data_IF_681999818025
#
_entry.id   IF_681999818025
#
_cell.length_a   1.000
_cell.length_b   1.000
_cell.length_c   1.000
_cell.angle_alpha   90.00
_cell.angle_beta   90.00
_cell.angle_gamma   90.00
#
_symmetry.space_group_name_H-M   'P 1'
#
loop_
_entity.id
_entity.type
_entity.pdbx_description
1 polymer ?
#
# COMPACT_ATOMS: atom_id res chain seq x y z
N UNK A 1 -8.59 -39.87 -18.82
CA UNK A 1 -8.11 -38.89 -17.61
C UNK A 1 -8.48 -37.51 -17.87
N UNK A 2 -9.52 -37.21 -17.45
CA UNK A 2 -10.07 -35.63 -17.31
C UNK A 2 -9.04 -34.60 -16.61
N UNK A 3 -8.14 -34.28 -16.92
CA UNK A 3 -7.70 -33.08 -16.29
C UNK A 3 -8.86 -31.80 -16.08
N UNK A 4 -9.33 -31.83 -15.14
CA UNK A 4 -10.23 -31.00 -14.82
C UNK A 4 -9.00 -30.08 -13.81
N UNK A 5 -8.72 -29.28 -14.53
CA UNK A 5 -8.05 -27.90 -14.50
C UNK A 5 -8.85 -26.55 -13.87
N UNK A 6 -9.02 -27.24 -12.19
CA UNK A 6 -9.92 -26.68 -11.49
C UNK A 6 -9.08 -25.12 -11.21
N UNK A 7 -9.33 -23.73 -11.80
CA UNK A 7 -9.15 -22.30 -11.32
C UNK A 7 -8.14 -22.47 -9.76
N UNK A 8 -7.77 -22.32 -9.48
CA UNK A 8 -6.76 -22.07 -8.54
C UNK A 8 -7.92 -20.61 -7.50
N UNK A 9 -7.63 -20.64 -6.72
CA UNK A 9 -8.24 -19.59 -5.69
C UNK A 9 -7.16 -18.42 -5.57
N UNK A 10 -7.65 -17.45 -5.45
CA UNK A 10 -7.34 -16.11 -5.45
C UNK A 10 -5.83 -16.50 -4.02
N UNK A 11 -5.87 -16.32 -3.38
CA UNK A 11 -4.91 -16.75 -2.19
C UNK A 11 -4.01 -17.96 -2.83
N UNK A 12 -4.47 -19.05 -3.10
CA UNK A 12 -3.47 -20.10 -3.69
C UNK A 12 -2.45 -19.44 -5.16
N UNK A 13 -3.03 -18.86 -6.40
CA UNK A 13 -2.73 -18.18 -7.50
C UNK A 13 -1.59 -17.12 -7.11
N UNK A 14 -2.04 -16.30 -5.85
CA UNK A 14 -1.10 -15.48 -5.34
C UNK A 14 -0.14 -15.85 -4.43
N UNK A 15 -0.31 -17.36 -3.72
CA UNK A 15 0.84 -17.93 -2.88
C UNK A 15 1.71 -18.50 -3.93
N UNK A 16 1.59 -19.04 -5.03
CA UNK A 16 2.50 -19.60 -5.71
C UNK A 16 3.25 -18.30 -7.24
N UNK A 17 2.14 -17.15 -6.76
CA UNK A 17 2.85 -16.39 -8.26
C UNK A 17 4.02 -15.08 -7.53
N UNK A 18 3.64 -14.74 -6.11
CA UNK A 18 4.34 -13.76 -5.16
C UNK A 18 4.98 -14.33 -3.97
N UNK A 19 5.88 -13.07 -3.80
CA UNK A 19 7.07 -13.39 -2.10
C UNK A 19 6.42 -11.97 -1.51
N UNK A 20 5.52 -12.02 -0.78
CA UNK A 20 5.89 -10.27 0.03
C UNK A 20 6.74 -10.39 0.90
N UNK A 21 7.52 -9.28 1.19
CA UNK A 21 8.38 -9.56 2.65
C UNK A 21 8.39 -7.92 3.26
N UNK A 22 8.45 -7.70 4.44
CA UNK A 22 9.12 -6.84 4.80
C UNK A 22 10.39 -6.19 4.62
N UNK A 23 10.79 -5.22 4.03
CA UNK A 23 11.91 -4.37 3.95
C UNK A 23 12.98 -4.45 5.24
N UNK A 24 13.73 -5.01 5.88
CA UNK A 24 14.02 -5.04 6.81
C UNK A 24 15.65 -5.33 7.03
N UNK A 25 15.90 -5.50 6.05
CA UNK A 25 17.46 -4.91 5.55
C UNK A 25 17.68 -3.79 4.41
N UNK A 26 19.11 -2.86 4.64
CA UNK A 26 19.50 -2.50 3.98
C UNK A 26 19.47 -2.43 2.11
N UNK A 27 19.68 -3.95 1.72
CA UNK A 27 19.55 -4.17 0.56
C UNK A 27 18.23 -4.37 0.32
N UNK A 28 16.92 -4.98 0.71
CA UNK A 28 15.82 -4.76 0.58
C UNK A 28 14.93 -3.02 0.52
N UNK A 29 15.52 -2.43 0.95
CA UNK A 29 15.03 -0.94 1.48
C UNK A 29 15.61 -0.43 0.23
N UNK A 30 16.60 -0.74 -0.93
CA UNK A 30 17.38 0.03 -1.87
C UNK A 30 16.50 -1.07 -3.05
N UNK A 31 16.36 -2.25 -2.82
CA UNK A 31 15.09 -2.25 -3.96
C UNK A 31 14.18 -1.93 -3.73
N UNK A 32 13.32 -1.40 -2.64
CA UNK A 32 12.01 -0.62 -2.47
C UNK A 32 12.37 1.07 -3.24
N UNK A 33 13.60 1.54 -2.85
CA UNK A 33 13.64 2.95 -3.50
C UNK A 33 13.38 2.91 -5.15
N UNK A 34 14.51 1.93 -5.50
CA UNK A 34 14.63 1.44 -6.89
C UNK A 34 13.40 1.61 -7.57
N UNK A 35 12.41 0.36 -7.14
CA UNK A 35 11.04 0.86 -7.53
C UNK A 35 10.24 1.95 -7.51
N UNK A 36 10.53 3.20 -6.68
CA UNK A 36 9.94 4.06 -6.24
C UNK A 36 10.38 5.11 -7.41
N UNK A 37 12.02 4.69 -8.06
CA UNK A 37 12.45 5.84 -8.40
C UNK A 37 12.01 5.12 -10.04
N UNK A 38 11.92 4.23 -10.34
CA UNK A 38 11.45 3.87 -11.23
C UNK A 38 10.12 4.45 -11.69
N UNK A 39 9.53 3.64 -10.87
CA UNK A 39 7.81 4.43 -11.28
C UNK A 39 7.68 5.90 -11.17
N UNK A 40 7.73 6.51 -9.79
CA UNK A 40 7.63 7.98 -9.62
C UNK A 40 8.55 9.19 -10.30
N UNK A 41 9.83 8.78 -10.47
CA UNK A 41 10.43 9.70 -11.15
C UNK A 41 10.88 9.42 -12.59
N UNK A 42 11.28 8.13 -12.86
CA UNK A 42 11.77 7.52 -14.40
C UNK A 42 9.92 7.76 -15.34
N UNK A 43 9.11 7.16 -14.56
CA UNK A 43 8.17 7.26 -15.51
C UNK A 43 6.92 7.79 -15.58
N UNK A 44 6.80 8.16 -14.26
CA UNK A 44 5.69 9.52 -14.12
C UNK A 44 6.14 10.77 -14.16
N UNK A 45 7.59 11.05 -14.00
CA UNK A 45 8.52 12.22 -14.09
C UNK A 45 8.07 13.10 -13.21
N UNK A 46 7.67 12.40 -11.86
CA UNK A 46 7.23 13.23 -10.65
C UNK A 46 8.77 13.83 -10.45
N UNK A 47 9.20 15.01 -9.68
CA UNK A 47 10.25 15.96 -9.08
C UNK A 47 10.17 15.43 -7.52
N UNK A 48 10.59 14.09 -7.31
CA UNK A 48 10.58 13.94 -6.01
C UNK A 48 12.30 13.63 -5.58
N UNK A 49 12.89 13.71 -4.71
CA UNK A 49 13.99 13.36 -4.17
C UNK A 49 14.59 12.13 -4.81
N UNK A 50 15.76 12.09 -5.73
CA UNK A 50 16.57 10.46 -5.92
C UNK A 50 17.74 11.10 -5.82
N UNK A 51 18.46 10.07 -4.96
CA UNK A 51 19.92 9.61 -4.93
C UNK A 51 20.43 8.53 -5.79
N UNK A 52 20.72 8.86 -7.51
CA UNK A 52 21.68 7.61 -7.65
C UNK A 52 20.65 6.98 -8.51
N UNK A 53 19.31 6.80 -9.15
CA UNK A 53 18.59 5.95 -9.02
C UNK A 53 17.44 5.14 -8.03
N UNK A 54 17.39 5.93 -6.84
CA UNK A 54 17.05 5.18 -5.69
C UNK A 54 15.88 6.75 -5.05
N UNK A 55 14.37 6.67 -5.36
CA UNK A 55 13.80 7.57 -4.30
C UNK A 55 13.61 7.67 -2.78
N UNK A 56 13.87 8.62 -1.99
CA UNK A 56 14.05 8.31 -0.80
C UNK A 56 13.59 9.50 -0.32
N UNK A 57 13.03 10.09 1.05
CA UNK A 57 12.62 10.87 1.87
C UNK A 57 13.02 10.56 3.09
N UNK A 58 12.75 11.71 3.99
CA UNK A 58 13.21 11.88 5.26
C UNK A 58 11.88 11.05 6.11
N UNK A 59 10.78 10.86 5.69
CA UNK A 59 10.00 10.00 6.26
C UNK A 59 10.54 8.40 6.68
N UNK A 60 11.23 7.96 5.60
CA UNK A 60 11.51 6.62 5.21
C UNK A 60 12.52 5.97 6.67
N UNK A 61 12.95 6.89 7.37
CA UNK A 61 13.76 6.70 8.78
C UNK A 61 12.72 5.88 9.30
N UNK A 62 11.52 6.09 9.72
CA UNK A 62 10.45 6.07 10.60
C UNK A 62 9.10 5.15 9.45
N UNK A 63 9.54 4.63 8.72
CA UNK A 63 8.96 3.53 7.92
C UNK A 63 8.92 2.10 8.34
N UNK A 64 7.78 1.55 7.75
CA UNK A 64 7.87 -0.31 7.33
C UNK A 64 7.51 -0.34 5.86
N UNK A 65 8.86 -0.84 4.86
CA UNK A 65 8.43 -1.16 3.81
C UNK A 65 7.61 -2.62 3.39
N UNK A 66 6.80 -2.83 2.43
CA UNK A 66 6.84 -4.06 1.88
C UNK A 66 7.13 -3.88 0.42
N UNK A 67 7.69 -5.32 0.09
CA UNK A 67 7.93 -5.39 -0.70
C UNK A 67 7.85 -6.42 -1.34
N UNK A 68 7.16 -6.68 -3.16
CA UNK A 68 6.49 -8.03 -4.02
C UNK A 68 7.20 -8.22 -4.62
N UNK A 69 7.58 -9.70 -4.57
CA UNK A 69 8.54 -10.43 -5.51
C UNK A 69 7.60 -11.17 -6.20
N UNK A 70 7.87 -11.10 -7.92
CA UNK A 70 7.15 -12.16 -8.84
C UNK A 70 8.24 -13.30 -8.94
N UNK A 71 8.05 -14.85 -8.54
CA UNK A 71 8.84 -15.71 -7.98
C UNK A 71 9.25 -16.29 -9.45
N UNK A 72 9.07 -16.74 -10.84
CA UNK A 72 9.10 -16.89 -11.82
C UNK A 72 9.84 -16.34 -12.76
N UNK A 73 9.97 -14.97 -12.57
CA UNK A 73 10.24 -13.97 -13.58
C UNK A 73 11.42 -13.36 -12.50
N UNK A 74 11.70 -13.87 -11.32
CA UNK A 74 12.79 -13.01 -10.31
C UNK A 74 12.82 -11.77 -10.32
N UNK A 75 11.95 -10.76 -10.60
CA UNK A 75 11.22 -9.70 -10.54
C UNK A 75 10.77 -8.99 -9.54
N UNK A 76 11.29 -7.85 -8.98
CA UNK A 76 10.31 -6.69 -7.84
C UNK A 76 9.15 -6.71 -8.52
N UNK A 77 7.93 -5.97 -8.65
CA UNK A 77 6.60 -6.20 -8.87
C UNK A 77 6.33 -4.84 -8.48
N UNK A 78 6.51 -4.55 -7.14
CA UNK A 78 6.02 -3.40 -6.29
C UNK A 78 6.13 -3.17 -5.13
N UNK A 79 5.91 -1.92 -4.62
CA UNK A 79 6.09 -1.66 -3.08
C UNK A 79 4.92 -0.96 -2.03
N UNK A 80 4.95 -1.01 -1.31
CA UNK A 80 4.26 -0.04 -0.64
C UNK A 80 5.09 0.18 1.26
N UNK A 81 4.44 1.50 1.50
CA UNK A 81 5.15 2.24 2.79
C UNK A 81 3.96 2.41 3.71
N UNK A 82 4.27 2.10 5.06
CA UNK A 82 3.47 2.61 5.55
C UNK A 82 4.32 3.20 6.85
N UNK A 83 4.32 4.73 7.02
CA UNK A 83 5.15 5.39 7.97
C UNK A 83 4.23 5.70 9.16
N UNK A 84 5.03 5.20 9.88
CA UNK A 84 4.94 5.24 11.64
C UNK A 84 5.09 6.65 12.09
N UNK A 85 4.13 7.07 13.53
CA UNK A 85 4.02 8.82 13.94
C UNK A 85 5.80 8.34 14.72
N UNK A 86 6.50 9.59 15.07
CA UNK A 86 7.39 9.70 15.67
C UNK A 86 7.67 9.64 17.01
N UNK A 87 8.24 9.79 17.65
CA UNK A 87 8.22 9.78 19.34
C UNK A 87 7.33 10.58 19.50
N UNK A 88 6.37 10.62 20.31
CA UNK A 88 5.63 11.77 20.89
C UNK A 88 4.46 12.48 20.07
N UNK A 89 4.06 11.01 18.73
CA UNK A 89 3.18 11.45 17.93
C UNK A 89 3.78 12.58 16.71
N UNK A 90 3.24 12.64 15.62
CA UNK A 90 3.11 13.22 14.48
C UNK A 90 4.38 13.16 13.29
N UNK A 91 4.59 13.73 12.46
CA UNK A 91 5.71 13.64 11.18
C UNK A 91 4.90 12.96 10.36
N UNK A 92 4.04 12.52 9.93
CA UNK A 92 3.21 12.09 8.79
C UNK A 92 3.83 13.16 7.94
N UNK A 93 3.77 12.45 6.55
CA UNK A 93 4.03 13.19 5.02
C UNK A 93 2.96 14.15 5.02
N UNK A 94 1.49 13.92 5.12
CA UNK A 94 0.70 14.75 4.72
C UNK A 94 0.09 16.02 5.79
N UNK A 95 1.02 15.62 6.60
CA UNK A 95 1.10 17.06 7.80
C UNK A 95 1.47 18.21 6.85
N UNK A 96 2.27 17.99 5.84
CA UNK A 96 3.63 18.92 5.51
C UNK A 96 3.10 19.59 4.33
N UNK A 97 2.00 18.90 3.53
CA UNK A 97 1.38 19.21 2.50
C UNK A 97 -0.04 19.11 2.34
N UNK A 98 -0.86 17.72 2.64
CA UNK A 98 -2.10 17.93 2.86
C UNK A 98 -3.25 18.03 3.78
N UNK A 99 -2.90 18.21 5.51
CA UNK A 99 -3.59 18.79 5.74
C UNK A 99 -3.85 19.99 6.19
N UNK A 100 -3.59 21.00 5.41
CA UNK A 100 -4.45 22.49 5.31
C UNK A 100 -5.46 22.25 4.44
N UNK A 101 -5.74 21.08 3.46
CA UNK A 101 -6.78 20.75 3.00
C UNK A 101 -7.78 20.28 3.59
N UNK A 102 -7.85 19.64 4.91
CA UNK A 102 -8.59 18.18 6.14
C UNK A 102 -9.80 19.62 6.23
N UNK A 103 -10.98 19.61 6.12
CA UNK A 103 -12.39 20.17 6.26
C UNK A 103 -12.52 19.64 7.85
N UNK A 104 -12.05 20.54 8.38
CA UNK A 104 -12.69 20.36 10.26
C UNK A 104 -13.84 19.90 10.87
N UNK A 105 -14.84 20.19 9.63
CA UNK A 105 -16.02 19.19 10.21
C UNK A 105 -16.29 17.94 9.53
N UNK A 106 -15.52 17.42 8.68
CA UNK A 106 -15.20 16.17 8.55
C UNK A 106 -14.43 15.45 9.55
N UNK A 107 -13.17 16.27 9.92
CA UNK A 107 -12.10 15.40 11.10
C UNK A 107 -11.27 16.48 11.64
N UNK A 108 -11.52 16.54 12.86
CA UNK A 108 -10.37 17.31 13.72
C UNK A 108 -9.54 17.07 14.00
N UNK A 109 -8.27 17.26 13.09
CA UNK A 109 -7.20 16.80 13.20
C UNK A 109 -6.89 17.22 14.82
N UNK A 110 -7.04 18.27 15.33
CA UNK A 110 -5.95 18.90 16.91
C UNK A 110 -6.93 17.90 17.64
N UNK A 111 -7.72 17.36 17.52
CA UNK A 111 -8.64 16.39 18.62
C UNK A 111 -8.19 14.84 18.53
N UNK A 112 -7.05 14.10 17.56
CA UNK A 112 -6.59 13.39 17.57
C UNK A 112 -5.59 13.33 18.14
N UNK A 113 -5.28 12.15 18.72
CA UNK A 113 -4.01 11.56 19.23
C UNK A 113 -2.66 11.30 18.31
N UNK A 114 -1.70 12.21 17.93
CA UNK A 114 -0.94 11.75 16.74
C UNK A 114 0.16 10.57 17.18
N UNK A 115 0.22 10.28 18.56
CA UNK A 115 0.71 8.76 18.52
C UNK A 115 -0.38 8.18 18.03
N UNK A 116 -1.23 7.86 17.93
CA UNK A 116 -1.97 6.88 17.50
C UNK A 116 -2.36 7.13 15.80
N UNK A 117 -1.62 7.93 15.41
CA UNK A 117 -1.85 8.15 13.62
C UNK A 117 -0.67 7.92 12.64
N UNK A 118 -0.81 6.96 11.40
CA UNK A 118 -0.22 6.12 10.58
C UNK A 118 -0.69 6.87 9.34
N UNK A 119 0.29 6.97 8.54
CA UNK A 119 -0.03 6.99 6.90
C UNK A 119 0.82 5.73 5.78
N UNK A 120 -0.37 5.39 4.82
CA UNK A 120 -0.13 4.71 4.00
C UNK A 120 -0.04 5.15 2.76
N UNK A 121 1.29 5.69 2.40
CA UNK A 121 2.06 6.26 0.82
C UNK A 121 3.14 5.12 0.40
N UNK A 122 3.83 5.92 -1.02
CA UNK A 122 4.47 5.18 -2.13
C UNK A 122 4.24 4.19 -2.26
N UNK A 123 2.82 3.69 -2.79
CA UNK A 123 2.32 2.55 -3.51
C UNK A 123 2.31 2.75 -4.53
N UNK A 124 3.67 2.01 -5.15
CA UNK A 124 4.20 1.58 -6.65
C UNK A 124 3.85 0.16 -7.24
N UNK A 125 3.58 0.08 -8.34
CA UNK A 125 3.60 -1.30 -9.58
C UNK A 125 4.27 -0.74 -10.03
N UNK A 126 5.72 -1.40 -10.71
CA UNK A 126 6.41 -1.23 -11.85
C UNK A 126 5.83 -2.02 -13.37
N UNK A 127 6.05 -0.94 -14.48
CA UNK A 127 5.61 -0.73 -15.41
C UNK A 127 5.30 -2.67 -15.98
N UNK A 128 6.53 -3.05 -16.03
CA UNK A 128 6.44 -4.77 -16.54
C UNK A 128 5.16 -5.34 -16.14
N UNK A 129 4.58 -4.67 -15.16
CA UNK A 129 3.12 -5.52 -14.71
C UNK A 129 2.05 -4.34 -14.49
N UNK A 130 2.38 -3.20 -15.30
CA UNK A 130 0.88 -2.82 -15.52
C UNK A 130 1.23 -2.45 -17.05
N UNK A 131 0.58 -3.67 -17.74
CA UNK A 131 0.67 -4.01 -19.02
C UNK A 131 -1.04 -3.36 -19.70
N UNK A 132 -1.77 -2.67 -19.10
CA UNK A 132 -3.08 -2.90 -19.33
C UNK A 132 -3.77 -1.29 -19.95
N UNK A 133 -3.82 -0.59 -21.00
CA UNK A 133 -4.32 0.43 -21.33
C UNK A 133 -4.99 1.36 -20.35
N UNK A 134 -4.38 2.51 -19.91
CA UNK A 134 -4.87 2.84 -18.46
C UNK A 134 -4.20 2.82 -17.36
N UNK A 135 -3.59 1.27 -17.31
CA UNK A 135 -2.87 1.48 -15.73
C UNK A 135 -1.47 1.92 -15.93
N UNK A 136 -0.59 2.68 -16.98
CA UNK A 136 0.73 2.52 -16.82
C UNK A 136 0.40 4.66 -16.86
N UNK A 137 -1.03 5.06 -16.68
CA UNK A 137 -1.22 6.69 -15.93
C UNK A 137 -0.66 6.92 -14.78
N UNK A 138 -0.78 5.70 -13.89
CA UNK A 138 -1.02 5.81 -12.37
C UNK A 138 0.14 5.22 -11.87
N UNK A 139 0.89 4.86 -10.17
CA UNK A 139 2.00 4.54 -9.96
C UNK A 139 1.06 2.96 -9.12
N UNK A 140 0.05 3.22 -8.77
CA UNK A 140 -1.07 1.95 -8.70
C UNK A 140 -0.99 0.78 -9.82
N UNK A 141 -1.11 1.34 -10.78
CA UNK A 141 -1.48 0.14 -12.19
C UNK A 141 -2.53 -0.24 -12.30
N UNK A 142 -3.27 1.15 -11.85
CA UNK A 142 -5.14 0.78 -11.38
C UNK A 142 -5.93 1.42 -13.15
N UNK A 143 -6.37 0.65 -13.88
CA UNK A 143 -7.46 1.13 -15.09
C UNK A 143 -8.10 1.72 -14.80
N UNK A 144 -8.17 3.28 -15.69
CA UNK A 144 -9.25 3.79 -15.74
C UNK A 144 -11.14 3.28 -16.24
N UNK A 145 -10.66 2.67 -17.11
CA UNK A 145 -11.68 2.22 -17.35
C UNK A 145 -12.11 0.39 -17.26
N UNK A 146 -13.56 0.34 -16.85
CA UNK A 146 -13.47 -1.25 -15.96
C UNK A 146 -13.79 -2.22 -17.03
N UNK A 147 -12.61 -3.49 -17.44
CA UNK A 147 -12.43 -4.37 -18.09
C UNK A 147 -13.62 -5.05 -17.72
N UNK A 148 -14.69 -5.70 -18.74
CA UNK A 148 -15.75 -6.08 -18.66
C UNK A 148 -15.68 -7.64 -19.07
N UNK A 149 -14.15 -8.22 -19.07
CA UNK A 149 -14.09 -9.43 -18.70
C UNK A 149 -13.59 -10.09 -17.54
N UNK A 150 -14.82 -11.25 -17.18
CA UNK A 150 -14.77 -11.47 -15.54
C UNK A 150 -13.19 -12.22 -16.00
N UNK A 151 -12.48 -13.20 -16.91
CA UNK A 151 -11.48 -13.70 -16.73
C UNK A 151 -10.29 -13.05 -16.19
N UNK A 152 -10.28 -12.13 -17.11
CA UNK A 152 -8.87 -10.82 -16.82
C UNK A 152 -8.87 -10.33 -15.47
N UNK A 153 -10.37 -10.03 -15.29
CA UNK A 153 -10.39 -9.06 -13.70
C UNK A 153 -9.80 -10.34 -12.72
N UNK A 154 -9.54 -11.45 -12.77
CA UNK A 154 -8.94 -12.14 -11.91
C UNK A 154 -7.60 -11.94 -11.60
N UNK A 155 -6.72 -11.23 -12.47
CA UNK A 155 -5.50 -11.53 -11.90
C UNK A 155 -4.31 -10.73 -11.97
N UNK A 156 -4.91 -9.27 -12.13
CA UNK A 156 -3.87 -8.61 -12.33
C UNK A 156 -4.45 -7.20 -11.24
N UNK A 157 -5.56 -6.87 -10.81
CA UNK A 157 -6.01 -5.86 -10.10
C UNK A 157 -4.90 -6.37 -8.42
N UNK A 158 -5.04 -7.26 -8.44
CA UNK A 158 -4.30 -8.02 -6.83
C UNK A 158 -3.21 -7.59 -6.60
N UNK A 159 -2.25 -7.08 -7.29
CA UNK A 159 -1.00 -6.85 -6.76
C UNK A 159 -0.96 -5.46 -6.06
N UNK A 160 -1.34 -4.46 -6.55
CA UNK A 160 -2.23 -3.13 -5.50
C UNK A 160 -2.89 -3.93 -4.49
N UNK A 161 -3.96 -4.62 -4.56
CA UNK A 161 -4.35 -4.87 -3.40
C UNK A 161 -3.79 -5.88 -2.08
N UNK A 162 -2.82 -6.69 -2.81
CA UNK A 162 -2.32 -7.78 -2.03
C UNK A 162 -1.12 -6.12 -1.12
N UNK A 163 -0.31 -5.53 -1.98
CA UNK A 163 0.48 -4.56 -1.01
C UNK A 163 -0.91 -4.03 -0.16
N UNK A 164 -1.78 -3.58 -0.27
CA UNK A 164 -2.55 -3.20 0.56
C UNK A 164 -2.91 -4.44 1.97
N UNK A 165 -3.03 -5.00 1.53
CA UNK A 165 -3.49 -6.32 2.48
C UNK A 165 -2.00 -6.56 3.25
N UNK A 166 -0.88 -6.38 2.81
CA UNK A 166 0.38 -6.06 3.40
C UNK A 166 0.59 -5.29 4.50
N UNK A 167 0.23 -3.87 4.72
CA UNK A 167 0.32 -3.11 5.29
C UNK A 167 -1.27 -2.61 6.49
N UNK A 168 -2.17 -3.49 5.77
CA UNK A 168 -3.47 -3.71 6.88
C UNK A 168 -3.00 -4.79 8.23
N UNK A 169 -2.08 -5.82 7.24
CA UNK A 169 -1.60 -6.42 8.55
C UNK A 169 -0.43 -6.46 9.36
N UNK A 170 0.31 -5.31 8.50
CA UNK A 170 1.18 -4.86 9.23
C UNK A 170 0.47 -3.71 10.34
N UNK A 171 -0.37 -2.90 10.28
CA UNK A 171 -1.00 -1.80 11.31
C UNK A 171 -2.06 -3.00 12.31
N UNK A 172 -2.84 -3.73 12.06
CA UNK A 172 -3.68 -4.62 12.69
C UNK A 172 -2.85 -5.09 13.99
N UNK A 173 -1.39 -5.09 13.74
CA UNK A 173 -0.60 -5.80 14.76
C UNK A 173 -0.19 -4.88 16.15
N UNK A 174 -0.49 -3.06 15.39
CA UNK A 174 -0.04 -2.54 15.97
C UNK A 174 -1.20 -1.32 16.80
N UNK A 175 -1.13 -0.84 17.80
CA UNK A 175 -1.90 -0.02 18.61
C UNK A 175 -2.29 1.46 18.09
N UNK A 176 -2.55 1.17 16.65
CA UNK A 176 -2.71 2.85 16.27
C UNK A 176 -4.59 2.55 15.37
N UNK A 177 -4.91 3.91 15.58
CA UNK A 177 -6.14 3.93 15.71
C UNK A 177 -6.89 4.38 14.05
N UNK A 178 -5.80 5.65 13.46
CA UNK A 178 -5.76 6.98 12.68
C UNK A 178 -4.66 5.83 11.46
N UNK A 179 -5.93 5.78 10.00
CA UNK A 179 -4.63 5.67 9.25
C UNK A 179 -5.12 6.39 7.99
N UNK A 180 -4.01 7.46 7.73
CA UNK A 180 -4.04 8.25 6.59
C UNK A 180 -3.49 8.28 5.32
N UNK A 181 -3.96 9.00 3.91
CA UNK A 181 -4.03 8.19 3.07
C UNK A 181 -3.91 9.45 1.87
N UNK A 182 -2.86 9.81 1.25
CA UNK A 182 -2.87 11.02 0.35
C UNK A 182 -2.93 10.50 -1.45
N UNK A 183 -4.30 10.00 -2.03
CA UNK A 183 -4.48 9.32 -3.21
C UNK A 183 -4.95 9.99 -4.02
N UNK A 184 -5.09 9.48 -5.49
CA UNK A 184 -5.98 9.87 -6.22
C UNK A 184 -7.56 9.20 -6.44
N UNK A 185 -8.64 10.01 -6.30
CA UNK A 185 -9.84 9.72 -6.15
C UNK A 185 -10.22 7.88 -7.18
N UNK A 186 -9.58 7.61 -8.10
CA UNK A 186 -9.46 6.27 -8.79
C UNK A 186 -8.98 5.58 -8.32
N UNK A 187 -8.30 5.41 -7.23
CA UNK A 187 -7.65 4.69 -6.11
C UNK A 187 -8.24 4.51 -5.16
N UNK A 188 -8.97 5.26 -4.85
CA UNK A 188 -10.28 5.23 -3.84
C UNK A 188 -11.26 4.41 -3.79
N UNK A 189 -11.74 4.50 -5.38
CA UNK A 189 -12.87 3.91 -5.61
C UNK A 189 -12.26 2.56 -6.17
N UNK A 190 -11.57 2.48 -6.07
CA UNK A 190 -10.90 0.86 -6.48
C UNK A 190 -10.70 0.42 -5.40
N UNK A 191 -9.80 0.83 -3.95
CA UNK A 191 -10.27 -0.14 -3.02
C UNK A 191 -11.44 -0.12 -2.10
N UNK A 192 -12.49 0.84 -2.60
CA UNK A 192 -13.77 0.47 -1.96
C UNK A 192 -14.19 -0.77 -2.96
N UNK A 193 -14.39 -1.02 -4.18
CA UNK A 193 -14.70 -2.39 -4.55
C UNK A 193 -13.84 -3.30 -4.39
N UNK A 194 -13.02 -3.45 -3.51
CA UNK A 194 -12.32 -5.00 -2.41
C UNK A 194 -12.59 -4.11 -0.86
N UNK A 195 -13.80 -3.75 -0.84
CA UNK A 195 -14.16 -3.86 0.99
C UNK A 195 -13.35 -3.27 1.49
N UNK A 196 -12.45 -1.98 1.11
CA UNK A 196 -11.78 -1.56 2.09
C UNK A 196 -12.71 0.24 2.23
N UNK A 197 -13.32 0.31 2.81
CA UNK A 197 -13.79 1.68 3.23
C UNK A 197 -12.72 3.10 3.72
N UNK A 198 -12.51 3.89 2.97
CA UNK A 198 -11.96 4.64 2.91
C UNK A 198 -12.67 6.35 2.90
N UNK A 199 -12.80 6.97 3.81
CA UNK A 199 -13.74 8.31 3.92
C UNK A 199 -12.56 9.87 3.52
N UNK A 200 -12.92 10.32 2.20
CA UNK A 200 -12.99 11.67 2.16
C UNK A 200 -13.03 12.64 3.23
N UNK A 201 -11.57 13.19 3.18
CA UNK A 201 -11.67 14.52 4.57
C UNK A 201 -10.81 15.66 3.70
N UNK A 202 -11.15 15.55 2.54
CA UNK A 202 -10.40 17.44 2.21
C UNK A 202 -10.95 17.63 0.73
N UNK A 203 -11.40 18.48 -0.01
CA UNK A 203 -11.71 18.87 -1.05
C UNK A 203 -10.46 18.19 -2.20
N UNK A 204 -10.80 17.58 -3.51
CA UNK A 204 -9.23 17.74 -4.51
C UNK A 204 -8.56 18.43 -4.39
N UNK A 205 -7.64 18.10 -4.37
CA UNK A 205 -5.95 19.49 -4.69
C UNK A 205 -5.15 18.52 -5.70
N UNK A 206 -4.43 19.21 -6.10
CA UNK A 206 -3.38 18.89 -7.12
C UNK A 206 -2.13 18.86 -6.18
N UNK A 207 -1.54 17.51 -6.09
CA UNK A 207 -0.12 17.17 -5.53
C UNK A 207 0.45 15.76 -6.40
N UNK A 208 1.50 16.24 -7.31
CA UNK A 208 1.68 15.73 -8.46
C UNK A 208 0.35 14.31 -8.54
N UNK A 209 -0.50 15.38 -9.89
CA UNK A 209 -1.86 14.85 -10.01
C UNK A 209 -3.18 15.28 -8.81
N UNK A 210 -3.92 15.35 -9.22
CA UNK A 210 -5.48 15.39 -8.46
C UNK A 210 -5.32 14.21 -7.09
N UNK A 211 -5.44 14.83 -6.26
CA UNK A 211 -5.56 14.14 -5.00
C UNK A 211 -6.25 14.32 -4.23
N UNK A 212 -6.71 13.84 -2.78
CA UNK A 212 -7.45 14.07 -1.84
C UNK A 212 -6.91 13.17 -0.47
N UNK A 213 -6.84 13.74 0.63
CA UNK A 213 -6.91 13.05 1.85
C UNK A 213 -7.97 12.22 2.24
N UNK A 214 -7.22 11.07 2.07
CA UNK A 214 -8.68 10.23 3.39
C UNK A 214 -7.85 9.21 4.68
N UNK A 215 -9.13 9.28 4.96
CA UNK A 215 -8.86 8.31 6.69
C UNK A 215 -9.72 7.21 6.71
N UNK A 216 -9.33 6.15 7.32
CA UNK A 216 -10.02 4.96 8.02
C UNK A 216 -9.84 4.95 9.59
N UNK A 217 -10.15 4.22 10.12
CA UNK A 217 -9.51 3.63 11.27
C UNK A 217 -9.42 1.82 11.41
N UNK A 218 -8.70 1.63 12.35
CA UNK A 218 -8.59 0.09 12.82
C UNK A 218 -9.59 -0.41 12.78
N UNK A 219 -10.48 0.12 13.29
CA UNK A 219 -12.14 -0.41 13.83
C UNK A 219 -13.01 -0.72 12.54
N UNK A 220 -12.47 0.01 11.26
CA UNK A 220 -13.22 0.32 10.25
C UNK A 220 -12.76 -0.76 9.20
N UNK A 221 -11.44 -0.99 9.30
CA UNK A 221 -10.46 -1.92 8.57
C UNK A 221 -10.86 -3.34 9.00
N UNK A 222 -11.13 -3.90 10.42
CA UNK A 222 -11.60 -5.09 11.14
C UNK A 222 -12.99 -5.30 10.58
N UNK A 223 -13.97 -4.40 10.59
CA UNK A 223 -15.34 -4.68 9.84
C UNK A 223 -14.45 -4.96 8.27
N UNK A 224 -14.26 -4.04 7.93
CA UNK A 224 -14.04 -4.53 6.27
C UNK A 224 -13.91 -5.73 5.79
N UNK A 225 -12.47 -6.52 7.04
CA UNK A 225 -11.96 -7.99 6.92
C UNK A 225 -13.45 -8.97 7.02
N UNK A 226 -14.11 -8.52 7.82
CA UNK A 226 -15.26 -9.15 7.88
C UNK A 226 -16.38 -9.68 7.35
N UNK A 227 -16.35 -9.18 6.35
CA UNK A 227 -17.50 -8.51 5.62
C UNK A 227 -16.64 -9.00 4.07
N UNK A 228 -15.19 -9.06 4.04
CA UNK A 228 -14.62 -9.64 2.66
C UNK A 228 -15.59 -11.03 2.50
N UNK A 229 -15.36 -11.33 1.00
CA UNK A 229 -15.89 -12.51 0.48
C UNK A 229 -14.27 -13.50 0.67
N UNK A 230 -14.93 -14.85 0.27
CA UNK A 230 -14.10 -16.23 0.81
C UNK A 230 -12.61 -15.77 -0.28
N UNK A 231 -12.27 -15.21 -0.98
CA UNK A 231 -11.41 -15.05 -1.98
C UNK A 231 -10.30 -13.81 -1.47
N UNK A 232 -11.31 -12.86 -1.05
CA UNK A 232 -10.20 -11.72 -0.20
C UNK A 232 -9.72 -12.24 1.16
N UNK A 233 -10.62 -13.15 1.58
CA UNK A 233 -9.80 -13.28 3.23
C UNK A 233 -9.06 -13.88 2.50
N UNK A 234 -9.15 -15.20 2.05
CA UNK A 234 -7.88 -16.55 1.34
C UNK A 234 -6.76 -15.53 0.66
N UNK A 235 -6.80 -14.52 0.03
CA UNK A 235 -5.63 -13.33 -0.36
C UNK A 235 -5.06 -12.84 1.08
N UNK A 236 -5.65 -12.20 2.07
CA UNK A 236 -5.13 -11.71 2.95
C UNK A 236 -4.46 -12.49 3.75
N UNK A 237 -5.06 -13.71 4.26
CA UNK A 237 -4.22 -14.86 4.83
C UNK A 237 -3.06 -14.87 4.24
N UNK A 238 -2.56 -15.84 3.31
CA UNK A 238 -1.68 -15.93 2.56
C UNK A 238 -0.52 -14.55 2.51
N UNK A 239 -1.12 -13.58 2.59
CA UNK A 239 0.08 -12.34 2.24
C UNK A 239 0.26 -12.09 4.17
N UNK A 240 -0.94 -11.82 4.88
CA UNK A 240 -0.09 -11.84 6.31
C UNK A 240 0.88 -13.23 6.77
N UNK A 241 0.27 -14.09 6.30
CA UNK A 241 1.39 -15.86 6.90
C UNK A 241 2.99 -15.56 6.38
N UNK A 242 2.81 -15.31 4.98
CA UNK A 242 3.92 -14.72 4.57
C UNK A 242 4.96 -13.49 4.87
N UNK A 243 4.16 -12.37 5.00
CA UNK A 243 4.82 -11.20 6.13
C UNK A 243 4.89 -11.14 7.34
N UNK A 244 3.92 -12.05 8.01
CA UNK A 244 3.95 -12.09 9.40
C UNK A 244 4.67 -13.24 10.01
N UNK A 245 4.73 -14.21 9.48
CA UNK A 245 4.93 -15.93 9.61
C UNK A 245 6.67 -15.91 9.83
N UNK A 246 7.04 -14.43 9.85
CA UNK A 246 8.78 -13.93 9.63
C UNK A 246 8.67 -12.99 10.52
N UNK A 247 8.15 -12.80 11.21
CA UNK A 247 8.08 -11.88 12.07
C UNK A 247 7.94 -12.33 13.93
N UNK A 248 8.90 -12.13 14.39
CA UNK A 248 8.75 -12.30 15.95
C UNK A 248 7.16 -11.69 16.47
N UNK A 249 6.66 -11.94 17.72
CA UNK A 249 5.12 -11.77 17.55
C UNK A 249 4.83 -10.62 18.24
N UNK A 250 5.69 -9.66 18.46
CA UNK A 250 5.89 -8.38 18.72
C UNK A 250 7.55 -7.52 18.30
N UNK A 251 7.40 -6.82 16.92
CA UNK A 251 8.62 -6.24 17.35
C UNK A 251 8.61 -4.68 18.17
N UNK A 252 9.55 -4.38 19.14
CA UNK A 252 9.82 -2.81 19.41
C UNK A 252 9.79 -2.10 18.16
N UNK A 253 8.96 -0.89 18.15
CA UNK A 253 8.94 0.02 17.37
C UNK A 253 10.31 0.44 16.90
N UNK A 254 11.38 0.05 18.01
CA UNK A 254 13.13 0.78 18.03
C UNK A 254 14.17 -0.21 17.68
N UNK A 255 13.14 -1.21 17.28
CA UNK A 255 14.42 -2.19 16.58
C UNK A 255 14.14 -1.94 15.15
N UNK A 256 13.47 -1.83 14.26
CA UNK A 256 13.17 -1.41 13.00
C UNK A 256 13.49 -0.41 12.10
N UNK A 257 13.66 0.64 12.93
CA UNK A 257 14.48 2.27 12.58
C UNK A 257 15.75 2.09 12.99
N UNK A 258 16.34 1.73 14.03
CA UNK A 258 17.70 1.41 14.57
C UNK A 258 18.51 0.55 13.89
N UNK A 259 18.80 0.18 12.77
CA UNK A 259 21.00 -0.12 12.49
C UNK A 259 20.84 1.41 11.50
N UNK A 260 21.49 1.86 12.01
CA UNK A 260 22.72 2.84 11.29
C UNK A 260 24.11 1.74 10.66
#
# INVERSE_FOLDING_TARGET
MTNTNVPLSLGADFDRTFDIKLADTDALRQRVFQIRHEVFCAELGYAMQNNGGAESDAHDAQSLHCLLHHRSSSRDTGCVRLVLPRAGGGGLPFEGFGLRYVDRKLLDWKQLDPTQCCEISRLAVTTHFRRRPGEQDNAAGIAAVEATDNFVRRRFPFIAVSLYHAVVALILQRSYRWIFMVVEPRLQRHLQRYGLAIRQVSPIFDYFGQRAVYVTTVEQVQSDIENWDEELKELYDNVHAQLLGRLPARLPIQALCTKN
#
